data_IF_865893020450
#
_entry.id   IF_865893020450
#
_cell.length_a   1.000
_cell.length_b   1.000
_cell.length_c   1.000
_cell.angle_alpha   90.00
_cell.angle_beta   90.00
_cell.angle_gamma   90.00
#
_symmetry.space_group_name_H-M   'P 1'
#
loop_
_entity.id
_entity.type
_entity.pdbx_description
1 polymer ?
#
# COMPACT_ATOMS: atom_id res chain seq x y z
N UNK A 1 -50.83 -30.85 -5.95
CA UNK A 1 -49.27 -31.37 -6.41
C UNK A 1 -48.68 -30.10 -6.98
N UNK A 2 -47.53 -29.57 -5.98
CA UNK A 2 -46.56 -28.60 -6.64
C UNK A 2 -45.05 -29.31 -6.00
N UNK A 3 -44.78 -29.98 -6.95
CA UNK A 3 -43.24 -29.63 -6.30
C UNK A 3 -42.27 -29.16 -7.58
N UNK A 4 -41.52 -28.83 -7.05
CA UNK A 4 -39.60 -28.63 -7.25
C UNK A 4 -39.01 -27.68 -6.69
N UNK A 5 -38.21 -28.40 -5.97
CA UNK A 5 -37.29 -27.45 -4.90
C UNK A 5 -36.21 -26.58 -6.69
N UNK A 6 -35.80 -25.29 -6.42
CA UNK A 6 -34.78 -24.84 -6.69
C UNK A 6 -33.72 -24.03 -5.61
N UNK A 7 -32.58 -24.17 -5.50
CA UNK A 7 -31.80 -23.35 -5.16
C UNK A 7 -31.28 -21.93 -5.49
N UNK A 8 -31.00 -20.77 -4.89
CA UNK A 8 -30.58 -20.02 -5.22
C UNK A 8 -30.48 -18.52 -4.67
N UNK A 9 -29.36 -18.42 -4.50
CA UNK A 9 -28.74 -16.77 -3.92
C UNK A 9 -28.91 -16.45 -2.63
N UNK A 10 -28.22 -16.22 -2.09
CA UNK A 10 -27.43 -15.63 -0.91
C UNK A 10 -27.03 -14.15 -1.39
N UNK A 11 -27.19 -13.35 -1.34
CA UNK A 11 -26.84 -12.03 -1.58
C UNK A 11 -25.94 -11.80 -0.65
N UNK A 12 -24.83 -11.87 -1.06
CA UNK A 12 -23.49 -10.74 0.05
C UNK A 12 -23.04 -9.71 -0.89
N UNK A 13 -23.61 -8.73 -0.67
CA UNK A 13 -23.04 -7.09 -1.12
C UNK A 13 -21.59 -7.24 -0.70
N UNK A 14 -20.01 -7.44 -1.65
CA UNK A 14 -18.70 -7.07 -1.33
C UNK A 14 -18.71 -6.04 -2.20
N UNK A 15 -18.71 -4.72 -1.66
CA UNK A 15 -18.07 -3.55 -2.42
C UNK A 15 -16.74 -3.55 -2.51
N UNK A 16 -16.03 -3.17 -3.62
CA UNK A 16 -14.99 -3.01 -4.17
C UNK A 16 -13.87 -3.73 -4.61
N UNK A 17 -14.27 -4.40 -5.27
CA UNK A 17 -12.46 -5.11 -6.53
C UNK A 17 -12.24 -4.10 -7.02
N UNK A 18 -10.81 -3.18 -7.00
CA UNK A 18 -10.00 -2.17 -7.42
C UNK A 18 -9.05 -2.97 -8.01
N UNK A 19 -9.24 -2.99 -9.58
CA UNK A 19 -8.08 -2.81 -10.40
C UNK A 19 -6.49 -3.57 -9.94
N UNK A 20 -6.02 -4.54 -10.44
CA UNK A 20 -4.70 -4.83 -10.45
C UNK A 20 -3.71 -4.55 -11.27
N UNK A 21 -3.06 -3.68 -11.09
CA UNK A 21 -1.93 -3.04 -12.55
C UNK A 21 -0.56 -3.64 -11.77
N UNK A 22 -0.46 -4.73 -12.83
CA UNK A 22 0.71 -5.79 -12.58
C UNK A 22 2.06 -4.67 -13.84
N UNK A 23 3.19 -4.62 -12.74
CA UNK A 23 4.12 -4.15 -13.40
C UNK A 23 5.02 -5.06 -12.62
N UNK A 24 5.66 -5.81 -13.03
CA UNK A 24 6.87 -6.90 -11.73
C UNK A 24 6.28 -7.76 -11.08
N UNK A 25 5.38 -8.56 -11.20
CA UNK A 25 5.39 -9.58 -9.98
C UNK A 25 4.83 -9.52 -8.28
N UNK A 26 4.57 -8.07 -7.98
CA UNK A 26 4.20 -7.22 -6.82
C UNK A 26 3.22 -6.80 -6.63
N UNK A 27 1.82 -7.85 -5.55
CA UNK A 27 0.66 -7.71 -5.94
C UNK A 27 0.64 -6.59 -4.41
N UNK A 28 -0.16 -5.53 -4.54
CA UNK A 28 -0.61 -4.49 -3.51
C UNK A 28 -1.61 -4.65 -3.10
N UNK A 29 -1.89 -4.61 -1.62
CA UNK A 29 -3.12 -5.11 -0.75
C UNK A 29 -3.52 -3.53 -0.10
N UNK A 30 -4.35 -3.23 -0.02
CA UNK A 30 -4.88 -1.93 1.18
C UNK A 30 -5.95 -2.21 1.66
N UNK A 31 -6.19 -2.00 2.97
CA UNK A 31 -7.75 -1.92 3.78
C UNK A 31 -7.97 -0.78 3.36
N UNK A 32 -9.65 -0.55 2.81
CA UNK A 32 -10.01 0.64 1.64
C UNK A 32 -10.96 1.74 3.40
N UNK A 33 -11.20 0.92 4.98
CA UNK A 33 -10.70 1.87 5.50
C UNK A 33 -9.61 2.82 6.27
N UNK A 34 -8.43 1.95 6.05
CA UNK A 34 -7.22 2.44 6.20
C UNK A 34 -6.87 3.74 5.44
N UNK A 35 -7.27 3.18 4.25
CA UNK A 35 -7.17 4.16 2.79
C UNK A 35 -7.87 5.48 3.16
N UNK A 36 -9.21 5.21 3.25
CA UNK A 36 -10.15 6.27 4.37
C UNK A 36 -9.07 7.70 4.95
N UNK A 37 -8.93 6.68 6.21
CA UNK A 37 -8.13 7.72 7.40
C UNK A 37 -6.92 8.09 6.84
N UNK A 38 -6.46 7.62 6.12
CA UNK A 38 -4.62 7.43 5.15
C UNK A 38 -4.89 8.72 4.90
N UNK A 39 -5.96 9.18 3.69
CA UNK A 39 -6.35 10.30 3.06
C UNK A 39 -6.88 11.33 3.64
N UNK A 40 -7.81 11.04 5.41
CA UNK A 40 -7.85 12.49 5.94
C UNK A 40 -6.58 12.95 6.86
N UNK A 41 -6.04 11.91 7.00
CA UNK A 41 -4.96 12.70 7.50
C UNK A 41 -3.31 13.04 7.28
N UNK A 42 -3.26 12.57 5.58
CA UNK A 42 -1.70 12.66 4.52
C UNK A 42 -2.56 13.08 3.64
N UNK A 43 -3.71 13.68 3.18
CA UNK A 43 -4.28 13.66 1.63
C UNK A 43 -3.88 13.28 0.68
N UNK A 44 -3.40 11.90 0.87
CA UNK A 44 -2.84 10.94 -0.20
C UNK A 44 -3.76 9.54 0.16
N UNK A 45 -4.09 9.19 -1.14
CA UNK A 45 -4.70 8.01 -1.12
C UNK A 45 -3.36 6.65 -0.59
N UNK A 46 -3.76 5.50 -0.22
CA UNK A 46 -2.79 4.23 -0.36
C UNK A 46 -2.69 3.79 -1.71
N UNK A 47 -3.08 3.79 -2.51
CA UNK A 47 -2.98 3.36 -3.73
C UNK A 47 -2.08 4.29 -4.67
N UNK A 48 -1.52 5.45 -4.28
CA UNK A 48 -0.31 6.43 -4.44
C UNK A 48 1.21 5.77 -3.95
N UNK A 49 1.11 4.44 -3.17
CA UNK A 49 2.04 3.90 -2.63
C UNK A 49 2.53 3.44 -3.88
N UNK A 50 1.58 2.80 -4.41
CA UNK A 50 2.50 1.99 -5.87
C UNK A 50 3.01 2.63 -7.00
N UNK A 51 3.01 4.07 -7.15
CA UNK A 51 3.73 5.04 -7.61
C UNK A 51 4.99 5.16 -7.30
N UNK A 52 5.17 4.84 -5.42
CA UNK A 52 6.71 4.68 -5.02
C UNK A 52 7.30 4.08 -5.50
N UNK A 53 6.59 2.74 -5.45
CA UNK A 53 7.65 1.39 -5.81
C UNK A 53 8.23 1.40 -7.89
N UNK A 54 7.13 2.63 -8.11
CA UNK A 54 7.85 2.59 -9.63
C UNK A 54 8.80 3.29 -9.71
N UNK A 55 9.60 3.76 -8.93
CA UNK A 55 10.70 5.09 -8.79
C UNK A 55 11.62 3.57 -8.98
N UNK A 56 13.28 3.97 -9.61
CA UNK A 56 13.72 2.81 -10.04
C UNK A 56 14.73 3.42 -8.77
N UNK A 57 14.79 4.50 -8.20
CA UNK A 57 15.68 4.75 -6.75
C UNK A 57 14.92 4.76 -5.19
N UNK A 58 13.72 3.93 -5.55
CA UNK A 58 12.79 3.48 -4.52
C UNK A 58 14.18 3.04 -3.44
N UNK A 59 14.55 3.48 -1.77
CA UNK A 59 14.99 2.78 -1.09
C UNK A 59 14.24 2.04 0.22
N UNK A 60 14.16 0.80 0.18
CA UNK A 60 13.60 -0.02 1.22
C UNK A 60 14.14 -0.19 2.74
N UNK A 61 13.43 0.45 3.63
CA UNK A 61 14.61 0.17 5.27
C UNK A 61 13.37 -0.43 6.17
N UNK A 62 13.57 -1.81 6.44
CA UNK A 62 12.97 -2.66 7.42
C UNK A 62 13.08 -1.35 9.14
N UNK A 63 11.64 -1.45 9.46
CA UNK A 63 11.16 -0.73 10.45
C UNK A 63 11.30 -1.60 11.47
N UNK A 64 12.71 -1.56 12.48
CA UNK A 64 12.78 -2.28 13.70
C UNK A 64 11.84 -2.36 15.08
N UNK A 65 10.47 -1.02 14.73
CA UNK A 65 9.93 -1.20 15.65
C UNK A 65 8.66 -2.72 15.25
N UNK A 66 8.85 -3.64 16.18
CA UNK A 66 7.98 -4.62 16.12
C UNK A 66 6.47 -4.16 16.96
N UNK A 67 6.14 -3.90 16.16
CA UNK A 67 4.26 -3.54 16.42
C UNK A 67 3.50 -4.31 15.93
N UNK A 68 3.10 -5.47 16.60
CA UNK A 68 2.31 -6.67 16.72
C UNK A 68 2.91 -8.10 15.92
N UNK A 69 4.40 -7.68 15.79
CA UNK A 69 5.10 -9.11 15.36
C UNK A 69 5.16 -9.56 13.80
N UNK A 70 4.74 -8.17 13.22
CA UNK A 70 4.76 -8.52 11.58
C UNK A 70 6.25 -7.41 10.90
N UNK A 71 7.05 -7.58 9.87
CA UNK A 71 7.70 -7.05 9.59
C UNK A 71 7.31 -5.86 8.59
N UNK A 72 7.93 -4.58 9.27
CA UNK A 72 7.00 -3.47 8.89
C UNK A 72 8.06 -2.78 7.73
N UNK A 73 8.11 -2.70 7.14
CA UNK A 73 8.97 -1.84 5.66
C UNK A 73 8.25 -0.62 5.18
N UNK A 74 9.66 0.50 5.19
CA UNK A 74 9.41 1.61 4.84
C UNK A 74 10.00 1.84 3.25
N UNK A 75 9.05 2.10 2.33
CA UNK A 75 9.77 2.61 0.85
C UNK A 75 9.50 4.36 0.61
N UNK A 76 11.17 4.23 0.44
CA UNK A 76 10.98 5.74 0.20
C UNK A 76 11.45 6.08 -1.04
N UNK A 77 10.97 6.85 -1.67
CA UNK A 77 10.66 6.77 -3.56
C UNK A 77 10.40 8.53 -3.99
N UNK A 78 10.88 9.07 -4.79
CA UNK A 78 10.94 10.21 -5.73
C UNK A 78 9.45 9.99 -6.48
N UNK A 79 8.23 10.94 -6.47
CA UNK A 79 7.49 11.22 -7.45
C UNK A 79 7.15 12.46 -7.51
N UNK A 80 6.63 12.75 -8.65
CA UNK A 80 6.80 13.98 -9.46
C UNK A 80 7.49 15.25 -8.53
N UNK A 81 9.21 14.71 -8.49
CA UNK A 81 10.44 16.05 -7.77
C UNK A 81 10.24 15.98 -6.59
N UNK A 82 9.07 15.30 -5.98
CA UNK A 82 9.07 14.76 -3.89
C UNK A 82 8.74 13.88 -3.54
N UNK A 83 9.88 13.76 -2.43
CA UNK A 83 10.04 12.25 -1.75
C UNK A 83 8.55 12.11 -0.99
N UNK A 84 8.02 10.92 -1.22
CA UNK A 84 6.78 10.21 -0.35
C UNK A 84 7.73 8.61 0.31
N UNK A 85 7.05 8.65 1.28
CA UNK A 85 7.76 7.29 2.29
C UNK A 85 6.28 6.78 2.36
N UNK A 86 5.57 5.18 2.17
CA UNK A 86 5.20 4.33 1.89
C UNK A 86 5.81 2.96 2.86
N UNK A 87 4.88 2.89 4.02
CA UNK A 87 4.54 2.06 5.22
C UNK A 87 3.95 0.87 4.61
N UNK A 88 4.50 -0.10 4.62
CA UNK A 88 3.99 -1.72 4.22
C UNK A 88 4.30 -2.95 4.95
N UNK A 89 3.93 -3.82 4.81
CA UNK A 89 3.92 -5.52 5.01
C UNK A 89 4.22 -6.40 3.88
N UNK A 90 5.38 -6.94 4.00
CA UNK A 90 5.36 -8.31 2.92
C UNK A 90 4.80 -9.39 3.37
N UNK A 91 4.02 -9.80 2.69
CA UNK A 91 2.77 -11.25 2.59
C UNK A 91 3.03 -11.84 1.57
N UNK A 92 4.63 -12.65 1.39
CA UNK A 92 4.75 -13.52 0.67
C UNK A 92 5.35 -13.12 -0.73
N UNK A 93 4.05 -13.10 -1.63
CA UNK A 93 4.50 -11.95 -3.04
C UNK A 93 3.51 -11.06 -3.31
N UNK A 94 3.17 -10.61 -2.13
CA UNK A 94 2.23 -9.47 -1.93
C UNK A 94 2.48 -8.40 -0.70
N UNK A 95 3.01 -7.22 -1.28
CA UNK A 95 2.85 -5.85 -0.20
C UNK A 95 1.76 -5.39 0.08
N UNK A 96 1.20 -5.51 1.47
CA UNK A 96 0.22 -4.70 2.07
C UNK A 96 0.28 -3.22 2.38
N UNK A 97 0.00 -2.46 1.50
CA UNK A 97 0.20 -0.96 2.06
C UNK A 97 -1.03 -0.13 3.13
N UNK A 98 -0.27 0.35 4.16
CA UNK A 98 -1.01 0.44 5.42
C UNK A 98 -1.06 2.10 5.47
N UNK A 99 0.05 2.82 5.22
CA UNK A 99 -0.16 4.40 5.02
C UNK A 99 1.10 4.63 3.86
N UNK A 100 0.40 6.01 3.53
CA UNK A 100 1.75 6.96 2.64
C UNK A 100 1.03 8.31 3.44
N UNK A 101 2.86 8.70 3.15
CA UNK A 101 2.73 10.30 3.45
C UNK A 101 4.07 10.64 2.99
N UNK A 102 4.22 12.03 2.82
CA UNK A 102 5.36 12.83 2.32
C UNK A 102 6.32 12.49 3.35
N UNK A 103 7.32 12.38 2.59
CA UNK A 103 9.06 11.94 3.84
C UNK A 103 9.25 13.42 4.30
N UNK A 104 9.56 13.44 5.63
CA UNK A 104 9.86 13.96 6.39
C UNK A 104 11.23 14.95 6.12
N UNK A 105 11.65 16.01 6.30
CA UNK A 105 12.86 16.55 5.86
C UNK A 105 14.17 15.45 6.20
N UNK A 106 14.08 15.02 7.25
CA UNK A 106 14.83 14.42 7.83
C UNK A 106 15.21 13.00 6.86
N UNK A 107 13.92 12.50 6.72
CA UNK A 107 14.25 11.30 5.46
C UNK A 107 14.88 12.00 3.79
N UNK A 108 14.26 13.10 3.78
CA UNK A 108 14.40 13.51 2.85
C UNK A 108 16.25 13.79 2.49
N UNK A 109 16.95 14.26 3.76
CA UNK A 109 18.42 14.67 3.59
C UNK A 109 18.95 13.10 3.75
N UNK A 110 18.49 12.02 4.63
CA UNK A 110 19.01 10.74 4.60
C UNK A 110 19.17 9.93 3.18
N UNK A 111 17.99 10.61 2.33
CA UNK A 111 17.94 10.07 0.78
C UNK A 111 18.66 10.84 -0.06
N UNK A 112 19.10 12.06 0.19
CA UNK A 112 19.72 13.17 -1.05
C UNK A 112 21.07 13.02 -0.36
N UNK A 113 21.69 12.03 0.89
CA UNK A 113 23.15 12.02 1.28
C UNK A 113 23.60 10.88 0.42
N UNK A 114 22.90 10.00 0.24
CA UNK A 114 23.42 8.27 -0.82
C UNK A 114 23.02 9.39 -2.51
N UNK A 115 24.36 9.76 -2.61
CA UNK A 115 24.63 9.74 -4.14
C UNK A 115 24.35 8.83 -4.67
N UNK A 116 23.59 8.33 -6.29
CA UNK A 116 23.03 6.98 -6.55
C UNK A 116 23.26 7.66 -7.76
#
# INVERSE_FOLDING_TARGET
MAGRNCHGLQWRTTCANYVFHICFGMDFEFDPVKDAINRAKHHLPLSFGQRIFDDPFIEILPSFRPIDGEDRYKAIGLVDGKLFTAIYVERGTAARLIAVRRSNGREQRDYDRNPR
#
